data_IF_078438635440
#
_entry.id   IF_078438635440
#
_cell.length_a   1.000
_cell.length_b   1.000
_cell.length_c   1.000
_cell.angle_alpha   90.00
_cell.angle_beta   90.00
_cell.angle_gamma   90.00
#
_symmetry.space_group_name_H-M   'P 1'
#
loop_
_entity.id
_entity.type
_entity.pdbx_description
1 polymer ?
#
# COMPACT_ATOMS: atom_id res chain seq x y z
N UNK A 1 13.28 -55.13 11.09
CA UNK A 1 14.40 -53.49 10.79
C UNK A 1 12.55 -52.86 10.11
N UNK A 2 11.96 -52.02 10.13
CA UNK A 2 10.84 -51.30 9.74
C UNK A 2 10.64 -49.92 9.75
N UNK A 3 11.60 -49.37 10.70
CA UNK A 3 11.78 -48.27 10.99
C UNK A 3 11.80 -46.78 9.56
N UNK A 4 12.55 -47.94 8.40
CA UNK A 4 12.75 -46.85 7.48
C UNK A 4 11.44 -46.78 6.34
N UNK A 5 10.51 -47.71 6.51
CA UNK A 5 9.68 -47.29 5.29
C UNK A 5 8.81 -45.77 6.37
N UNK A 6 8.22 -45.93 7.11
CA UNK A 6 7.21 -45.02 8.35
C UNK A 6 7.93 -43.39 7.46
N UNK A 7 9.36 -43.14 8.12
CA UNK A 7 9.81 -42.08 7.47
C UNK A 7 9.93 -41.52 6.14
N UNK A 8 9.65 -42.24 5.20
CA UNK A 8 9.81 -42.08 3.56
C UNK A 8 8.23 -41.81 3.33
N UNK A 9 7.02 -42.53 3.98
CA UNK A 9 6.16 -41.58 3.86
C UNK A 9 5.29 -40.55 4.83
N UNK A 10 6.13 -40.08 5.57
CA UNK A 10 5.60 -39.02 6.61
C UNK A 10 6.55 -38.01 5.32
N UNK A 11 7.73 -37.93 5.13
CA UNK A 11 8.61 -37.19 4.08
C UNK A 11 7.55 -37.14 2.87
N UNK A 12 7.27 -38.12 2.19
CA UNK A 12 6.59 -37.84 1.17
C UNK A 12 5.06 -37.14 0.98
N UNK A 13 4.53 -37.53 2.49
CA UNK A 13 2.52 -36.60 2.96
C UNK A 13 3.33 -35.01 2.99
N UNK A 14 4.51 -34.98 3.24
CA UNK A 14 4.56 -33.62 4.25
C UNK A 14 5.12 -32.71 2.69
N UNK A 15 5.63 -33.59 1.59
CA UNK A 15 5.94 -32.51 0.29
C UNK A 15 4.32 -32.47 -0.60
N UNK A 16 3.84 -33.74 -0.85
CA UNK A 16 2.30 -33.61 -0.87
C UNK A 16 1.41 -32.67 -0.36
N UNK A 17 1.60 -32.36 1.06
CA UNK A 17 0.90 -31.69 1.68
C UNK A 17 0.97 -29.98 1.12
N UNK A 18 2.42 -29.47 1.35
CA UNK A 18 3.09 -28.72 1.21
C UNK A 18 3.23 -28.01 0.01
N UNK A 19 3.26 -28.55 -1.02
CA UNK A 19 2.22 -28.57 -2.67
C UNK A 19 1.52 -28.34 -2.97
N UNK A 20 1.11 -29.12 -2.03
CA UNK A 20 -0.82 -28.55 -2.19
C UNK A 20 -1.34 -27.73 -1.88
N UNK A 21 -1.01 -27.26 -0.89
CA UNK A 21 -0.94 -26.26 -0.06
C UNK A 21 -0.62 -24.61 -0.74
N UNK A 22 0.90 -24.72 -1.41
CA UNK A 22 1.22 -23.82 -2.27
C UNK A 22 -0.07 -23.52 -3.55
N UNK A 23 -0.58 -24.65 -4.30
CA UNK A 23 -1.71 -24.70 -5.21
C UNK A 23 -2.60 -23.75 -4.72
N UNK A 24 -2.76 -23.85 -3.24
CA UNK A 24 -4.34 -22.78 -2.64
C UNK A 24 -4.13 -21.39 -2.04
N UNK A 25 -2.99 -21.41 -2.70
CA UNK A 25 -3.23 -19.81 -2.54
C UNK A 25 -3.07 -19.18 -4.10
N UNK A 26 -4.84 -18.27 -3.86
CA UNK A 26 -4.88 -17.95 -4.70
C UNK A 26 -4.08 -16.47 -5.11
N UNK A 27 -3.71 -16.78 -6.56
CA UNK A 27 -2.93 -15.59 -6.80
C UNK A 27 -3.56 -14.01 -6.83
N UNK A 28 -3.25 -12.76 -6.26
CA UNK A 28 -3.78 -11.71 -6.38
C UNK A 28 -3.29 -10.91 -7.72
N UNK A 29 -4.30 -10.49 -8.44
CA UNK A 29 -3.46 -9.59 -9.33
C UNK A 29 -3.54 -7.87 -9.00
N UNK A 30 -2.72 -6.90 -9.01
CA UNK A 30 -2.71 -5.81 -8.53
C UNK A 30 -2.76 -4.94 -9.38
N UNK A 31 -3.90 -4.18 -9.24
CA UNK A 31 -4.37 -3.35 -10.21
C UNK A 31 -3.66 -1.34 -9.94
N UNK A 32 -3.27 -1.56 -8.30
CA UNK A 32 -2.81 -0.14 -8.03
C UNK A 32 -1.79 -0.29 -6.98
N UNK A 33 -0.33 -0.18 -6.50
CA UNK A 33 0.29 -0.23 -5.88
C UNK A 33 0.87 1.12 -5.61
N UNK A 34 0.57 1.96 -4.43
CA UNK A 34 1.26 3.15 -4.68
C UNK A 34 3.07 3.09 -3.66
N UNK A 35 2.93 1.68 -3.19
CA UNK A 35 4.71 1.79 -2.63
C UNK A 35 5.40 1.10 -3.73
N UNK A 36 4.80 0.35 -4.92
CA UNK A 36 5.86 0.12 -5.86
C UNK A 36 5.98 1.32 -6.92
N UNK A 37 5.07 2.53 -6.98
CA UNK A 37 5.64 3.65 -8.16
C UNK A 37 6.29 4.19 -7.85
N UNK A 38 7.05 4.71 -6.10
CA UNK A 38 7.93 5.17 -6.50
C UNK A 38 8.21 6.83 -6.33
N UNK A 39 7.00 7.22 -6.31
CA UNK A 39 6.76 8.68 -7.44
C UNK A 39 5.54 8.95 -6.91
N UNK A 40 5.00 10.47 -7.20
CA UNK A 40 3.75 10.74 -6.94
C UNK A 40 2.92 10.20 -7.70
N UNK A 41 1.66 10.16 -7.86
CA UNK A 41 0.86 9.25 -8.30
C UNK A 41 0.06 10.47 -9.04
N UNK A 42 -0.27 11.64 -8.84
CA UNK A 42 -0.58 13.04 -9.15
C UNK A 42 -2.77 12.42 -8.75
N UNK A 43 -2.80 12.15 -7.51
CA UNK A 43 -4.07 12.13 -7.08
C UNK A 43 -5.02 13.06 -6.67
N UNK A 44 -6.04 13.43 -7.41
CA UNK A 44 -6.74 14.63 -6.79
C UNK A 44 -6.95 14.88 -5.37
N UNK A 45 -6.66 16.10 -5.10
CA UNK A 45 -7.47 16.74 -3.58
C UNK A 45 -8.20 17.67 -3.37
N UNK A 46 -9.29 17.42 -2.66
CA UNK A 46 -10.42 18.52 -2.48
C UNK A 46 -10.44 18.82 -0.80
N UNK A 47 -10.56 20.44 -0.44
CA UNK A 47 -10.63 21.40 -1.03
C UNK A 47 -9.02 21.43 -2.08
N UNK A 48 -8.86 21.83 -3.60
CA UNK A 48 -7.59 22.31 -3.86
C UNK A 48 -7.04 23.18 -2.82
N UNK A 49 -5.47 22.70 -2.78
CA UNK A 49 -4.59 23.75 -1.89
C UNK A 49 -4.40 24.93 -2.38
N UNK A 50 -4.62 26.24 -2.22
CA UNK A 50 -4.90 27.04 -2.35
C UNK A 50 -3.43 27.79 -2.08
N UNK A 51 -2.78 28.71 -3.18
CA UNK A 51 -1.27 29.40 -3.36
C UNK A 51 -2.07 30.43 -2.67
N UNK A 52 -2.16 31.05 -1.93
CA UNK A 52 -2.70 32.27 -1.66
C UNK A 52 -1.23 33.28 -1.75
N UNK A 53 -1.35 34.22 -3.39
CA UNK A 53 -0.03 35.28 -3.59
C UNK A 53 -0.04 35.85 -2.23
N UNK A 54 1.28 35.76 -0.96
CA UNK A 54 1.57 36.55 -0.25
C UNK A 54 1.35 36.08 0.89
N UNK A 55 1.22 34.85 1.05
CA UNK A 55 1.05 34.06 2.70
C UNK A 55 0.59 32.58 2.67
N UNK A 56 1.60 32.05 3.75
CA UNK A 56 2.10 30.70 4.08
C UNK A 56 0.84 30.21 3.50
N UNK A 57 1.23 29.10 2.66
CA UNK A 57 0.41 27.81 2.31
C UNK A 57 -0.52 27.59 3.04
N UNK A 58 -1.98 28.02 2.65
CA UNK A 58 -3.12 27.70 3.79
C UNK A 58 -3.11 26.21 2.80
N UNK A 59 -2.80 25.35 3.99
CA UNK A 59 -2.59 23.60 3.64
C UNK A 59 -4.52 23.22 3.47
N UNK A 60 -5.37 23.73 2.78
CA UNK A 60 -6.66 23.25 3.05
C UNK A 60 -6.85 21.90 3.02
N UNK A 61 -6.29 20.40 3.52
CA UNK A 61 -7.10 19.04 3.16
C UNK A 61 -5.37 18.52 2.91
N UNK A 62 -5.69 17.62 2.15
CA UNK A 62 -4.77 16.28 1.91
C UNK A 62 -3.36 17.33 1.48
N UNK A 63 -1.93 17.04 1.60
CA UNK A 63 -0.97 17.00 1.14
C UNK A 63 -0.01 16.05 0.76
N UNK A 64 0.88 15.65 -0.45
CA UNK A 64 1.96 14.78 -0.58
C UNK A 64 3.02 15.32 0.39
N UNK A 65 3.17 14.05 0.88
CA UNK A 65 4.75 14.23 1.65
C UNK A 65 5.53 12.94 1.48
N UNK A 66 6.65 13.54 1.17
CA UNK A 66 8.27 12.26 0.80
C UNK A 66 8.75 11.99 1.79
N UNK A 67 8.86 10.80 1.85
CA UNK A 67 9.62 10.06 2.75
C UNK A 67 11.02 9.22 2.30
N UNK A 68 11.86 8.95 2.59
CA UNK A 68 12.94 7.96 2.28
C UNK A 68 13.20 7.22 3.81
N UNK A 69 12.60 5.90 3.11
CA UNK A 69 12.98 4.35 4.19
C UNK A 69 14.04 3.37 3.80
N UNK A 70 15.02 3.32 4.12
CA UNK A 70 15.94 2.24 3.70
C UNK A 70 16.40 2.29 2.57
N UNK A 71 16.65 3.44 1.99
CA UNK A 71 17.18 3.84 1.25
C UNK A 71 16.31 4.30 -0.49
N UNK A 72 14.95 4.10 -0.14
CA UNK A 72 13.77 3.67 -0.83
C UNK A 72 13.06 4.87 -0.83
N UNK A 73 12.67 5.56 -1.62
CA UNK A 73 11.71 6.73 -1.80
C UNK A 73 10.01 6.54 -1.89
N UNK A 74 9.34 6.97 -0.61
CA UNK A 74 8.31 7.07 -0.77
C UNK A 74 7.18 8.14 -0.49
N UNK A 75 6.15 7.95 -1.24
CA UNK A 75 5.37 9.20 -1.42
C UNK A 75 4.17 9.21 -0.81
N UNK A 76 3.15 9.63 0.56
CA UNK A 76 2.30 9.32 1.20
C UNK A 76 1.51 10.63 0.81
N UNK A 77 0.03 10.47 1.14
CA UNK A 77 -0.50 11.78 1.18
C UNK A 77 -0.84 11.86 3.23
N UNK A 78 -1.06 12.73 3.32
CA UNK A 78 -1.45 13.30 5.04
C UNK A 78 -2.30 14.11 4.99
N UNK A 79 -2.94 14.34 5.86
CA UNK A 79 -4.05 15.71 6.82
C UNK A 79 -4.04 15.70 7.56
N UNK A 80 -3.96 17.01 8.45
CA UNK A 80 -3.90 17.05 10.23
C UNK A 80 -4.23 18.81 10.48
N UNK A 81 -5.88 18.76 10.06
CA UNK A 81 -6.60 19.87 10.19
C UNK A 81 -7.23 19.36 11.62
N UNK A 82 -7.02 18.98 12.88
CA UNK A 82 -7.66 18.34 13.65
C UNK A 82 -8.06 19.26 14.15
N UNK A 83 -7.85 20.68 14.41
CA UNK A 83 -8.65 22.03 15.40
C UNK A 83 -9.81 22.67 14.85
N UNK A 84 -9.78 21.82 13.47
CA UNK A 84 -11.03 22.40 12.60
C UNK A 84 -12.07 21.47 13.21
N UNK A 85 -13.26 22.36 13.43
CA UNK A 85 -14.84 21.82 14.01
C UNK A 85 -15.37 20.80 12.70
N UNK A 86 -15.25 21.49 11.72
CA UNK A 86 -15.77 20.85 10.10
C UNK A 86 -14.80 20.65 9.32
N UNK A 87 -14.98 19.32 8.75
CA UNK A 87 -14.14 18.90 7.66
C UNK A 87 -14.51 18.02 6.50
N UNK A 88 -14.04 18.20 5.17
CA UNK A 88 -15.01 17.72 4.11
C UNK A 88 -13.49 17.54 3.01
N UNK A 89 -12.14 16.57 3.35
CA UNK A 89 -11.03 16.38 2.60
C UNK A 89 -11.43 15.17 1.74
N UNK A 90 -11.34 15.00 0.90
CA UNK A 90 -11.22 13.96 -0.08
C UNK A 90 -10.06 14.02 -0.78
N UNK A 91 -9.34 12.84 -1.12
CA UNK A 91 -8.49 12.04 -1.63
C UNK A 91 -9.00 11.47 -2.81
N UNK A 92 -8.41 11.41 -4.15
CA UNK A 92 -9.24 10.57 -5.30
C UNK A 92 -8.03 10.02 -6.15
N UNK A 93 -8.00 9.13 -6.10
CA UNK A 93 -6.54 7.98 -7.00
C UNK A 93 -6.77 8.70 -8.56
N UNK A 94 -6.17 8.03 -9.11
CA UNK A 94 -6.02 7.90 -10.80
C UNK A 94 -7.14 7.03 -10.96
N UNK A 95 -7.76 6.62 -12.42
CA UNK A 95 -8.71 5.59 -12.83
C UNK A 95 -7.79 4.03 -12.73
N UNK A 96 -8.61 3.28 -12.38
CA UNK A 96 -8.41 2.02 -11.75
C UNK A 96 -8.68 0.87 -12.70
N UNK A 97 -8.07 0.35 -13.82
CA UNK A 97 -9.27 -0.25 -14.88
C UNK A 97 -9.77 -1.56 -13.93
#
# INVERSE_FOLDING_TARGET
MEFSGGIRHLLFSYVLINGILITLEAKEEVLLDMRAAGRELGWLTWPPNVEREGSQKSQVGWEVHQRTLNGSQFYTYQVCNVEEREQDNWLRTTFIQ
#
